data_IF_362551510688
#
_entry.id   IF_362551510688
#
_cell.length_a   1.000
_cell.length_b   1.000
_cell.length_c   1.000
_cell.angle_alpha   90.00
_cell.angle_beta   90.00
_cell.angle_gamma   90.00
#
_symmetry.space_group_name_H-M   'P 1'
#
loop_
_entity.id
_entity.type
_entity.pdbx_description
1 polymer ?
#
# COMPACT_ATOMS: atom_id res chain seq x y z
N UNK A 1 -10.75 -4.87 -1.25
CA UNK A 1 -10.21 -4.09 -0.70
C UNK A 1 -10.57 -2.57 -0.58
N UNK A 2 -11.26 -2.05 -1.38
CA UNK A 2 -11.67 -0.81 -0.95
C UNK A 2 -12.78 -0.21 0.09
N UNK A 3 -13.37 -1.90 0.44
CA UNK A 3 -14.24 -1.67 1.59
C UNK A 3 -13.55 -1.44 2.54
N UNK A 4 -12.60 -2.11 2.52
CA UNK A 4 -11.69 -2.59 4.06
C UNK A 4 -11.09 -1.02 4.46
N UNK A 5 -10.49 -0.34 3.59
CA UNK A 5 -10.18 0.95 3.75
C UNK A 5 -11.27 1.53 4.06
N UNK A 6 -12.12 1.48 3.73
CA UNK A 6 -13.49 2.67 4.46
C UNK A 6 -13.83 2.63 5.70
N UNK A 7 -13.87 1.09 6.45
CA UNK A 7 -13.55 0.82 7.08
C UNK A 7 -12.58 1.54 8.02
N UNK A 8 -11.18 1.24 7.54
CA UNK A 8 -10.20 1.80 8.39
C UNK A 8 -10.29 3.40 8.55
N UNK A 9 -10.67 4.51 7.46
CA UNK A 9 -11.04 5.42 7.94
C UNK A 9 -11.96 5.83 8.91
N UNK A 10 -13.54 5.36 8.67
CA UNK A 10 -13.88 5.41 9.87
C UNK A 10 -13.50 5.37 11.13
N UNK A 11 -13.13 4.33 11.55
CA UNK A 11 -12.60 3.61 12.47
C UNK A 11 -11.41 4.98 13.41
N UNK A 12 -10.30 5.05 12.45
CA UNK A 12 -9.52 6.20 12.67
C UNK A 12 -10.52 7.34 12.76
N UNK A 13 -11.68 8.34 12.13
CA UNK A 13 -11.96 9.42 12.48
C UNK A 13 -12.86 9.43 13.70
N UNK A 14 -13.49 8.31 14.04
CA UNK A 14 -14.01 7.84 15.66
C UNK A 14 -12.93 7.90 16.48
N UNK A 15 -11.75 7.57 16.61
CA UNK A 15 -10.80 6.95 17.18
C UNK A 15 -9.88 8.94 17.63
N UNK A 16 -9.75 9.65 16.62
CA UNK A 16 -9.49 10.98 16.31
C UNK A 16 -10.16 11.98 17.94
N UNK A 17 -11.45 11.65 17.49
CA UNK A 17 -11.92 12.79 18.58
C UNK A 17 -11.41 13.13 19.83
N UNK A 18 -10.86 11.09 20.07
CA UNK A 18 -10.42 11.41 21.39
C UNK A 18 -9.03 11.63 21.56
N UNK A 19 -8.12 12.43 20.61
CA UNK A 19 -6.70 12.27 20.57
C UNK A 19 -5.90 13.77 19.78
N UNK A 20 -6.65 14.54 19.59
CA UNK A 20 -6.48 16.23 19.02
C UNK A 20 -5.02 16.30 18.93
N UNK A 21 -4.21 16.55 18.16
CA UNK A 21 -2.91 17.23 17.05
C UNK A 21 -2.02 15.41 16.99
N UNK A 22 -2.43 14.66 16.81
CA UNK A 22 -1.14 14.23 15.66
C UNK A 22 -2.06 13.18 14.48
N UNK A 23 -0.63 13.22 13.98
CA UNK A 23 -0.78 12.49 12.30
C UNK A 23 -1.67 10.94 12.29
N UNK A 24 -2.87 11.18 11.79
CA UNK A 24 -3.22 9.84 11.47
C UNK A 24 -2.95 8.94 10.03
N UNK A 25 -2.48 8.11 10.36
CA UNK A 25 -1.45 6.93 8.99
C UNK A 25 -2.20 6.25 8.87
N UNK A 26 -2.63 5.61 7.81
CA UNK A 26 -3.20 4.04 7.02
C UNK A 26 -1.82 3.59 6.11
N UNK A 27 -1.21 2.24 6.39
CA UNK A 27 -0.56 1.70 5.36
C UNK A 27 -1.47 0.67 4.86
N UNK A 28 -1.28 0.43 3.69
CA UNK A 28 -2.22 -0.40 2.90
C UNK A 28 -1.20 -1.30 2.22
N UNK A 29 -1.31 -2.40 2.63
CA UNK A 29 -0.63 -3.68 2.18
C UNK A 29 -1.80 -4.03 1.10
N UNK A 30 -1.52 -4.40 -0.36
CA UNK A 30 -2.16 -5.16 -0.80
C UNK A 30 -1.31 -5.65 -2.45
N UNK A 31 -2.05 -6.52 -3.28
CA UNK A 31 -1.55 -7.14 -4.24
C UNK A 31 -1.70 -5.71 -5.77
N UNK A 32 -2.60 -4.59 -5.10
CA UNK A 32 -3.09 -3.89 -6.02
C UNK A 32 -4.49 -4.14 -6.89
N UNK A 33 -4.83 -4.98 -6.40
CA UNK A 33 -6.04 -5.73 -6.92
C UNK A 33 -7.24 -5.31 -6.44
N UNK A 34 -8.26 -5.27 -6.74
CA UNK A 34 -9.87 -4.70 -5.66
C UNK A 34 -10.70 -5.54 -7.02
N UNK A 35 -10.87 -6.83 -5.45
CA UNK A 35 -11.56 -8.11 -6.20
C UNK A 35 -13.18 -7.44 -6.42
N UNK A 36 -14.36 -8.56 -6.70
CA UNK A 36 -15.82 -7.71 -6.35
C UNK A 36 -16.35 -7.57 -5.33
N UNK A 37 -15.62 -6.74 -4.89
CA UNK A 37 -16.58 -5.56 -3.87
C UNK A 37 -17.09 -4.47 -4.47
N UNK A 38 -18.43 -4.11 -3.98
CA UNK A 38 -19.44 -2.94 -4.04
C UNK A 38 -18.94 -1.41 -3.97
N UNK A 39 -17.53 -1.20 -3.24
CA UNK A 39 -17.09 -0.28 -3.00
C UNK A 39 -16.42 0.36 -4.15
N UNK A 40 -16.50 1.51 -4.65
CA UNK A 40 -15.88 2.25 -5.68
C UNK A 40 -14.39 2.81 -5.08
N UNK A 41 -13.36 2.84 -6.00
CA UNK A 41 -12.18 4.02 -5.92
C UNK A 41 -12.37 5.08 -4.96
N UNK A 42 -13.29 6.16 -5.91
CA UNK A 42 -13.71 7.18 -5.37
C UNK A 42 -14.53 7.33 -4.59
N UNK A 43 -15.27 6.39 -4.04
CA UNK A 43 -15.79 6.88 -2.97
C UNK A 43 -14.97 6.55 -1.49
N UNK A 44 -14.00 6.02 -1.71
CA UNK A 44 -12.77 5.77 -0.85
C UNK A 44 -11.91 7.12 -0.72
N UNK A 45 -11.57 7.44 -2.06
CA UNK A 45 -10.56 8.77 -2.20
C UNK A 45 -11.57 9.98 -1.31
N UNK A 46 -12.26 10.30 -1.80
CA UNK A 46 -13.46 11.07 -1.11
C UNK A 46 -13.57 10.76 0.13
N UNK A 47 -13.23 9.82 0.91
CA UNK A 47 -13.44 9.75 2.61
C UNK A 47 -12.19 10.02 3.28
N UNK A 48 -11.11 9.49 2.50
CA UNK A 48 -9.95 9.56 2.52
C UNK A 48 -9.31 11.12 2.45
N UNK A 49 -9.86 11.59 1.54
CA UNK A 49 -9.32 13.59 1.19
C UNK A 49 -9.72 14.20 2.58
N UNK A 50 -11.61 13.98 2.80
CA UNK A 50 -12.07 13.91 3.75
C UNK A 50 -11.66 14.80 5.17
N UNK A 51 -11.36 12.86 5.83
CA UNK A 51 -10.16 12.60 6.79
C UNK A 51 -9.10 13.10 7.18
N UNK A 52 -8.55 13.69 6.22
CA UNK A 52 -6.86 14.02 6.39
C UNK A 52 -6.29 13.19 7.30
N UNK A 53 -6.43 11.79 6.54
CA UNK A 53 -5.67 11.01 7.03
C UNK A 53 -4.53 10.91 6.11
N UNK A 54 -3.07 10.65 6.43
CA UNK A 54 -1.82 10.26 5.38
C UNK A 54 -2.49 8.57 5.14
N UNK A 55 -2.29 8.63 3.30
CA UNK A 55 -2.10 7.55 3.01
C UNK A 55 -0.95 6.80 2.42
N UNK A 56 -0.41 5.75 2.56
CA UNK A 56 0.82 4.89 2.32
C UNK A 56 0.74 3.66 1.47
N UNK A 57 0.07 3.35 0.61
CA UNK A 57 0.09 1.85 -0.36
C UNK A 57 1.62 1.76 -0.32
N UNK A 58 1.56 0.13 -0.25
CA UNK A 58 2.67 -0.45 -0.62
C UNK A 58 2.12 -2.01 -1.07
N UNK A 59 2.39 -2.37 -2.45
CA UNK A 59 1.88 -2.77 -3.54
C UNK A 59 2.75 -3.87 -3.80
N UNK A 60 2.25 -5.30 -3.57
CA UNK A 60 3.19 -6.33 -3.37
C UNK A 60 2.24 -7.40 -4.53
N UNK A 61 2.57 -6.98 -5.72
CA UNK A 61 2.30 -7.89 -6.80
C UNK A 61 2.84 -9.11 -6.38
N UNK A 62 1.61 -10.24 -7.04
CA UNK A 62 1.97 -11.69 -7.16
C UNK A 62 3.52 -11.78 -7.68
N UNK A 63 4.23 -12.99 -7.55
CA UNK A 63 5.58 -13.72 -8.37
C UNK A 63 5.62 -13.19 -9.94
N UNK A 64 4.48 -13.87 -10.77
CA UNK A 64 4.14 -13.95 -11.91
C UNK A 64 3.19 -13.41 -12.40
N UNK A 65 2.85 -12.07 -11.72
CA UNK A 65 2.31 -10.72 -12.25
C UNK A 65 3.45 -9.63 -13.13
N UNK A 66 2.93 -9.22 -14.19
CA UNK A 66 3.74 -8.37 -15.09
C UNK A 66 4.04 -7.58 -14.17
N UNK A 67 5.34 -6.60 -14.37
CA UNK A 67 6.10 -5.76 -14.01
C UNK A 67 5.05 -4.25 -14.35
N UNK A 68 4.12 -4.41 -13.80
CA UNK A 68 3.46 -3.02 -13.65
C UNK A 68 3.60 -2.69 -12.55
N UNK A 69 4.04 -1.55 -12.57
CA UNK A 69 4.49 -0.55 -11.24
C UNK A 69 3.00 -0.32 -10.26
N UNK A 70 3.09 0.36 -9.27
CA UNK A 70 1.94 0.70 -8.29
C UNK A 70 0.67 1.19 -9.26
N UNK A 71 -0.78 1.12 -9.30
CA UNK A 71 -1.96 1.06 -10.07
C UNK A 71 -1.82 2.79 -9.63
N UNK A 72 -2.76 2.91 -11.06
CA UNK A 72 -2.34 4.53 -10.96
C UNK A 72 -3.66 5.23 -9.84
N UNK A 73 -4.59 4.16 -9.46
CA UNK A 73 -5.33 4.48 -8.14
C UNK A 73 -4.89 4.40 -7.10
N UNK A 74 -3.94 3.70 -6.61
CA UNK A 74 -3.33 3.66 -5.12
C UNK A 74 -1.70 4.84 -5.67
N UNK A 75 -1.67 4.99 -6.53
CA UNK A 75 -0.90 6.29 -6.63
C UNK A 75 -1.37 7.48 -6.48
N UNK A 76 -2.76 8.08 -7.01
CA UNK A 76 -3.41 9.47 -7.12
C UNK A 76 -3.71 8.69 -5.20
N UNK A 77 -4.06 7.88 -4.44
CA UNK A 77 -5.10 7.68 -3.36
C UNK A 77 -3.47 8.45 -2.48
N UNK A 78 -2.22 7.73 -2.80
CA UNK A 78 -1.25 8.52 -1.75
C UNK A 78 -1.10 9.76 -1.75
N UNK A 79 -0.89 10.32 -3.06
CA UNK A 79 -0.50 11.77 -3.42
C UNK A 79 -1.90 13.02 -2.58
N UNK A 80 -3.36 12.44 -3.28
CA UNK A 80 -4.39 13.33 -2.82
C UNK A 80 -4.32 13.56 -1.02
N UNK A 81 -3.55 12.18 -0.37
CA UNK A 81 -3.81 12.50 1.15
C UNK A 81 -2.62 12.92 1.82
N UNK A 82 -1.61 13.24 0.96
CA UNK A 82 0.08 13.48 1.29
C UNK A 82 0.73 12.69 1.97
N UNK A 83 0.80 11.72 1.48
CA UNK A 83 1.71 10.44 1.85
C UNK A 83 2.32 9.79 0.55
N UNK A 84 2.76 8.75 0.46
CA UNK A 84 3.43 7.87 -0.59
C UNK A 84 3.68 6.84 -0.82
N UNK A 85 3.59 6.38 -2.09
CA UNK A 85 3.60 4.85 -2.27
C UNK A 85 4.72 3.88 -2.66
N UNK A 86 4.92 2.95 -1.96
CA UNK A 86 6.05 2.26 -2.25
C UNK A 86 5.56 0.67 -3.35
N UNK A 87 5.91 0.49 -4.01
CA UNK A 87 5.91 -1.63 -4.72
C UNK A 87 7.26 -2.26 -4.86
N UNK A 88 7.09 -3.27 -4.75
CA UNK A 88 8.30 -4.17 -4.33
C UNK A 88 7.49 -5.40 -5.07
N UNK A 89 8.57 -6.03 -6.22
CA UNK A 89 8.45 -7.45 -6.98
C UNK A 89 9.49 -8.03 -6.30
N UNK A 90 9.18 -9.28 -5.46
CA UNK A 90 10.53 -10.19 -5.35
C UNK A 90 10.72 -11.45 -6.18
N UNK A 91 11.93 -10.76 -7.20
CA UNK A 91 12.25 -12.09 -7.98
C UNK A 91 13.64 -12.45 -7.13
N UNK A 92 13.03 -12.95 -5.97
CA UNK A 92 13.73 -14.54 -5.39
C UNK A 92 13.79 -14.62 -3.61
N UNK A 93 13.75 -15.94 -3.41
CA UNK A 93 13.23 -16.39 -2.35
C UNK A 93 13.43 -15.90 -0.99
N UNK A 94 14.12 -14.78 -0.68
CA UNK A 94 14.94 -14.14 0.44
C UNK A 94 14.35 -12.88 0.45
N UNK A 95 13.56 -12.35 1.44
CA UNK A 95 13.53 -10.90 1.93
C UNK A 95 14.39 -10.52 2.95
N UNK A 96 15.61 -9.70 2.80
CA UNK A 96 16.37 -10.01 3.77
C UNK A 96 16.83 -8.49 4.01
N UNK A 97 15.89 -8.10 5.26
CA UNK A 97 16.06 -6.64 6.18
C UNK A 97 15.44 -5.50 5.97
N UNK A 98 14.02 -5.33 6.07
CA UNK A 98 13.68 -3.79 5.86
C UNK A 98 14.01 -2.62 6.27
N UNK A 99 15.33 -2.24 5.95
CA UNK A 99 15.80 -0.73 6.24
C UNK A 99 15.63 0.21 5.33
N UNK A 100 14.38 0.69 5.86
CA UNK A 100 13.74 1.66 5.42
C UNK A 100 13.28 1.84 4.02
N UNK A 101 11.62 1.20 3.80
CA UNK A 101 11.09 0.87 2.53
C UNK A 101 11.05 0.79 1.46
N UNK A 102 12.78 0.73 1.02
CA UNK A 102 13.12 0.23 0.14
C UNK A 102 13.69 -1.16 -0.65
N UNK A 103 12.96 -2.20 -0.71
CA UNK A 103 13.15 -3.64 -0.68
C UNK A 103 14.02 -3.75 -1.92
N UNK A 104 15.75 -3.89 -1.44
CA UNK A 104 16.47 -4.11 -2.54
C UNK A 104 16.74 -6.06 -3.04
N UNK A 105 16.36 -6.34 -3.89
CA UNK A 105 16.83 -7.30 -4.64
C UNK A 105 18.47 -7.73 -4.35
N UNK A 106 18.94 -8.78 -3.52
CA UNK A 106 20.06 -8.99 -3.77
C UNK A 106 19.99 -9.90 -5.26
N UNK A 107 21.61 -9.52 -6.13
CA UNK A 107 21.72 -10.12 -7.22
C UNK A 107 21.84 -11.47 -7.11
N UNK A 108 21.14 -12.47 -7.57
CA UNK A 108 21.34 -14.02 -7.48
C UNK A 108 22.90 -14.14 -8.06
N UNK A 109 23.66 -15.15 -7.29
CA UNK A 109 25.05 -15.12 -7.86
C UNK A 109 25.01 -16.37 -8.70
N UNK A 110 25.29 -16.92 -10.19
CA UNK A 110 24.76 -17.87 -10.96
C UNK A 110 25.68 -18.81 -10.50
N UNK A 111 26.69 -19.00 -9.28
CA UNK A 111 27.50 -20.07 -9.37
C UNK A 111 27.05 -20.59 -8.15
N UNK A 112 25.30 -20.53 -7.13
CA UNK A 112 25.02 -21.59 -6.13
C UNK A 112 24.38 -22.15 -6.70
N UNK A 113 23.29 -22.34 -7.68
CA UNK A 113 22.21 -23.03 -8.59
C UNK A 113 23.22 -24.75 -8.88
N UNK A 114 24.47 -24.82 -8.50
CA UNK A 114 24.74 -26.31 -9.21
C UNK A 114 25.07 -26.90 -7.87
N UNK A 115 24.82 -27.84 -6.95
CA UNK A 115 25.26 -28.98 -5.84
C UNK A 115 23.77 -29.54 -5.66
#
# INVERSE_FOLDING_TARGET
MYESMLIAIRNQQRASRARAGSYRVIVVLTDGENGAGRVEFDEVLDDARRSGILTYPVVLPPNDAPQSGPSWRMTQLALDTGGKIASGTCRHRSCVTARGISCRCARADPHVMAR
#
